data_IF_766840519294
#
_entry.id   IF_766840519294
#
_cell.length_a   1.000
_cell.length_b   1.000
_cell.length_c   1.000
_cell.angle_alpha   90.00
_cell.angle_beta   90.00
_cell.angle_gamma   90.00
#
_symmetry.space_group_name_H-M   'P 1'
#
loop_
_entity.id
_entity.type
_entity.pdbx_description
1 polymer ?
#
# COMPACT_ATOMS: atom_id res chain seq x y z
N UNK A 1 1.00 1.64 -4.41
CA UNK A 1 2.42 1.72 -4.01
C UNK A 1 3.51 1.66 -3.95
N UNK A 2 3.59 -0.19 -4.18
CA UNK A 2 5.42 -0.70 -3.76
C UNK A 2 6.57 -0.29 -4.11
N UNK A 3 6.49 0.07 -5.50
CA UNK A 3 7.33 0.35 -6.35
C UNK A 3 8.42 1.57 -5.76
N UNK A 4 7.17 2.39 -5.21
CA UNK A 4 7.63 3.83 -4.96
C UNK A 4 8.20 3.98 -3.88
N UNK A 5 8.15 2.83 -2.75
CA UNK A 5 8.97 2.05 -1.75
C UNK A 5 10.33 1.60 -2.02
N UNK A 6 10.78 1.68 -3.46
CA UNK A 6 11.33 0.73 -3.42
C UNK A 6 11.22 -0.80 -3.62
N UNK A 7 10.17 -1.67 -3.30
CA UNK A 7 9.55 -2.66 -2.90
C UNK A 7 9.42 -3.42 -4.36
N UNK A 8 10.20 -4.46 -4.22
CA UNK A 8 9.84 -5.41 -5.66
C UNK A 8 8.46 -5.54 -6.19
N UNK A 9 7.70 -6.30 -5.02
CA UNK A 9 5.98 -6.57 -4.79
C UNK A 9 6.10 -6.08 -3.71
N UNK A 10 4.27 -6.62 -3.72
CA UNK A 10 3.55 -5.81 -2.95
C UNK A 10 2.20 -7.04 -2.40
N UNK A 11 2.45 -8.09 -1.32
CA UNK A 11 1.68 -8.75 -1.21
C UNK A 11 0.75 -8.78 -0.06
N UNK A 12 -0.33 -8.88 -0.46
CA UNK A 12 -1.79 -9.07 0.51
C UNK A 12 -2.05 -10.44 0.72
N UNK A 13 -2.27 -10.94 2.18
CA UNK A 13 -2.47 -12.07 2.00
C UNK A 13 -4.08 -12.17 2.02
N UNK A 14 -5.39 -13.05 0.97
CA UNK A 14 -6.37 -13.02 0.12
C UNK A 14 -7.50 -13.45 1.83
N UNK A 15 -8.45 -12.74 1.72
CA UNK A 15 -9.28 -12.86 2.39
C UNK A 15 -10.63 -13.08 2.24
N UNK A 16 -11.50 -12.62 3.36
CA UNK A 16 -13.41 -12.41 2.43
C UNK A 16 -13.47 -11.37 1.64
N UNK A 17 -13.38 -10.30 1.84
CA UNK A 17 -12.78 -8.77 0.91
C UNK A 17 -12.26 -9.15 -0.27
N UNK A 18 -11.54 -10.10 -0.56
CA UNK A 18 -10.67 -10.41 -1.81
C UNK A 18 -11.36 -11.32 -2.25
N UNK A 19 -12.01 -12.89 -1.54
CA UNK A 19 -13.29 -13.50 -2.18
C UNK A 19 -14.52 -12.93 -2.52
N UNK A 20 -15.06 -12.14 -2.04
CA UNK A 20 -16.08 -11.66 -2.63
C UNK A 20 -15.80 -10.18 -4.09
N UNK A 21 -15.15 -9.54 -4.04
CA UNK A 21 -14.29 -9.41 -5.23
C UNK A 21 -14.49 -9.72 -6.23
N UNK A 22 -13.52 -10.99 -5.56
CA UNK A 22 -14.03 -11.95 -7.39
C UNK A 22 -15.25 -12.40 -7.61
N UNK A 23 -15.95 -12.54 -6.98
CA UNK A 23 -17.27 -13.41 -7.01
C UNK A 23 -18.21 -12.72 -8.18
N UNK A 24 -18.35 -13.47 -9.13
CA UNK A 24 -19.09 -12.85 -10.73
C UNK A 24 -17.98 -12.17 -11.61
N UNK A 25 -16.56 -12.29 -11.16
CA UNK A 25 -15.64 -11.77 -12.63
C UNK A 25 -15.76 -12.48 -13.61
N UNK A 26 -15.40 -12.10 -14.66
CA UNK A 26 -15.22 -12.95 -16.23
C UNK A 26 -14.87 -13.70 -15.85
N UNK A 27 -13.41 -14.21 -15.39
CA UNK A 27 -12.23 -14.86 -15.68
C UNK A 27 -12.30 -15.93 -13.95
N UNK A 28 -13.37 -15.32 -13.13
CA UNK A 28 -13.47 -16.24 -11.57
C UNK A 28 -14.12 -17.25 -11.72
N UNK A 29 -13.70 -18.42 -11.34
CA UNK A 29 -14.88 -19.83 -10.88
C UNK A 29 -16.18 -19.30 -11.01
N UNK A 30 -17.18 -19.85 -11.67
CA UNK A 30 -18.70 -19.34 -11.39
C UNK A 30 -18.96 -19.62 -10.11
N UNK A 31 -19.49 -18.77 -9.38
CA UNK A 31 -20.32 -18.71 -7.96
C UNK A 31 -20.91 -19.96 -8.09
N UNK A 32 -20.77 -20.16 -6.51
CA UNK A 32 -21.29 -21.71 -5.80
C UNK A 32 -21.17 -22.96 -6.67
N UNK A 33 -20.04 -23.02 -7.71
CA UNK A 33 -19.63 -24.12 -8.17
C UNK A 33 -18.60 -24.91 -7.58
N UNK A 34 -18.01 -26.11 -7.89
CA UNK A 34 -17.54 -26.92 -7.34
C UNK A 34 -15.89 -26.36 -7.11
N UNK A 35 -15.41 -25.72 -8.55
CA UNK A 35 -14.48 -25.29 -8.88
C UNK A 35 -14.37 -23.66 -7.87
N UNK A 36 -15.21 -22.95 -8.11
CA UNK A 36 -15.11 -21.98 -6.64
C UNK A 36 -14.63 -22.32 -5.27
N UNK A 37 -15.65 -23.60 -4.72
CA UNK A 37 -15.41 -23.92 -3.31
C UNK A 37 -13.63 -24.34 -3.32
N UNK A 38 -13.08 -25.06 -4.30
CA UNK A 38 -11.55 -25.30 -4.54
C UNK A 38 -10.77 -24.34 -4.66
N UNK A 39 -11.48 -23.17 -5.18
CA UNK A 39 -10.10 -22.20 -5.57
C UNK A 39 -10.24 -21.09 -4.13
N UNK A 40 -11.24 -20.83 -3.27
CA UNK A 40 -11.58 -20.52 -2.11
C UNK A 40 -11.02 -21.44 -1.12
N UNK A 41 -10.84 -22.68 -0.80
CA UNK A 41 -10.20 -23.64 0.07
C UNK A 41 -8.76 -23.03 -0.46
N UNK A 42 -8.20 -23.10 -1.96
CA UNK A 42 -6.33 -23.15 -1.74
C UNK A 42 -6.24 -21.43 -1.79
N UNK A 43 -6.79 -20.63 -1.78
CA UNK A 43 -6.54 -19.40 -1.55
C UNK A 43 -6.57 -18.54 -0.07
N UNK A 44 -7.42 -19.59 0.63
CA UNK A 44 -7.07 -18.80 2.20
C UNK A 44 -5.72 -19.75 2.63
N UNK A 45 -5.24 -20.90 1.70
CA UNK A 45 -3.97 -21.56 2.21
C UNK A 45 -2.77 -20.75 1.96
N UNK A 46 -2.60 -19.87 1.42
CA UNK A 46 -2.03 -18.55 0.49
C UNK A 46 -1.33 -17.38 2.17
N UNK A 47 -1.69 -17.93 2.87
CA UNK A 47 -1.29 -16.48 4.15
C UNK A 47 0.60 -17.19 4.18
N UNK A 48 0.72 -16.44 5.10
CA UNK A 48 1.92 -16.41 5.94
C UNK A 48 2.08 -17.83 6.76
N UNK A 49 2.94 -18.65 6.31
CA UNK A 49 3.04 -19.35 7.88
C UNK A 49 2.98 -19.10 9.09
N UNK A 50 2.90 -19.88 10.13
CA UNK A 50 2.70 -19.68 11.80
C UNK A 50 4.36 -19.55 12.16
N UNK A 51 4.92 -18.40 12.87
CA UNK A 51 5.93 -18.29 12.79
C UNK A 51 7.14 -17.71 11.77
N UNK A 52 6.35 -17.62 10.63
CA UNK A 52 7.28 -17.16 9.61
C UNK A 52 7.81 -15.48 10.07
N UNK A 53 9.42 -15.56 9.49
CA UNK A 53 10.44 -14.21 10.28
C UNK A 53 10.52 -13.15 8.83
N UNK A 54 10.34 -11.81 9.06
CA UNK A 54 10.33 -10.67 8.52
C UNK A 54 12.41 -10.27 9.25
N UNK A 55 13.30 -9.66 8.23
CA UNK A 55 13.65 -8.97 8.27
C UNK A 55 13.60 -7.53 9.21
N UNK A 56 12.67 -6.37 8.86
CA UNK A 56 12.24 -5.96 9.25
C UNK A 56 10.38 -5.91 9.61
N UNK A 57 9.87 -5.78 10.52
CA UNK A 57 8.52 -5.62 10.96
C UNK A 57 8.42 -4.10 11.48
N UNK A 58 7.17 -3.33 10.90
CA UNK A 58 6.58 -2.08 10.82
C UNK A 58 4.89 -2.02 11.11
N UNK A 59 4.72 -1.77 12.43
CA UNK A 59 3.61 -1.56 12.49
C UNK A 59 3.11 -0.16 12.38
N UNK A 60 1.71 -0.31 11.37
CA UNK A 60 1.27 1.21 11.53
C UNK A 60 -0.24 0.96 11.87
N UNK A 61 -0.54 2.01 12.99
CA UNK A 61 -2.13 1.81 13.47
C UNK A 61 -3.19 2.80 12.51
N UNK A 62 -3.94 2.26 11.50
CA UNK A 62 -4.66 2.89 10.50
C UNK A 62 -5.56 4.16 11.43
N UNK A 63 -6.14 4.02 12.57
CA UNK A 63 -6.57 5.09 12.87
C UNK A 63 -5.50 6.45 13.19
N UNK A 64 -4.43 6.37 13.35
CA UNK A 64 -3.12 7.42 13.22
C UNK A 64 -2.77 8.09 11.88
N UNK A 65 -3.40 7.29 10.84
CA UNK A 65 -3.23 7.67 9.56
C UNK A 65 -4.39 8.84 9.35
N UNK A 66 -4.12 10.11 9.21
CA UNK A 66 -4.99 10.96 8.94
C UNK A 66 -5.03 11.45 7.20
N UNK A 67 -6.06 12.19 6.77
CA UNK A 67 -5.76 12.38 5.06
C UNK A 67 -4.73 13.06 4.58
N UNK A 68 -3.86 12.33 3.27
CA UNK A 68 -2.83 13.69 3.13
C UNK A 68 -3.09 13.82 1.74
N UNK A 69 -2.22 14.69 1.48
CA UNK A 69 -2.23 15.29 0.01
C UNK A 69 -0.46 15.62 -0.67
N UNK A 70 -0.37 14.92 -1.64
CA UNK A 70 0.78 15.41 -2.36
C UNK A 70 0.61 17.16 -2.93
N UNK A 71 2.04 17.53 -2.64
CA UNK A 71 2.24 18.99 -2.96
C UNK A 71 3.24 19.60 -3.77
N UNK A 72 4.08 18.93 -3.97
CA UNK A 72 5.39 18.65 -4.81
C UNK A 72 5.16 17.81 -6.21
N UNK A 73 6.50 17.68 -7.24
CA UNK A 73 6.78 17.21 -8.12
C UNK A 73 7.25 15.47 -7.95
N UNK A 74 7.08 14.97 -6.33
CA UNK A 74 7.87 13.76 -5.99
C UNK A 74 6.48 13.22 -5.49
N UNK A 75 6.35 11.29 -5.54
CA UNK A 75 5.49 10.76 -5.01
C UNK A 75 5.42 10.64 -3.19
N UNK A 76 6.83 11.45 -2.61
CA UNK A 76 7.12 11.43 -1.43
C UNK A 76 7.15 12.86 -1.15
N UNK A 77 6.69 13.85 -1.73
CA UNK A 77 6.58 15.09 -1.29
C UNK A 77 4.76 14.83 -0.80
N UNK A 78 4.71 14.45 0.56
CA UNK A 78 3.27 14.48 0.77
C UNK A 78 3.31 15.36 2.21
N UNK A 79 2.08 15.85 2.73
CA UNK A 79 1.66 16.31 4.02
C UNK A 79 0.30 15.72 4.52
N UNK A 80 0.05 15.55 5.86
CA UNK A 80 -1.23 15.82 6.43
C UNK A 80 -2.07 16.94 5.82
N UNK A 81 -3.68 16.84 5.84
CA UNK A 81 -4.35 17.89 5.13
C UNK A 81 -4.61 18.69 6.46
N UNK A 82 -4.31 18.56 7.14
CA UNK A 82 -3.63 19.72 8.57
C UNK A 82 -2.83 20.51 8.54
N UNK A 83 -1.70 19.84 7.95
CA UNK A 83 -0.14 20.39 7.86
C UNK A 83 -0.14 21.28 6.89
N UNK A 84 1.40 22.26 7.02
CA UNK A 84 1.72 23.43 6.11
C UNK A 84 2.75 22.87 4.92
N UNK A 85 2.91 23.14 4.08
CA UNK A 85 3.51 22.93 2.82
C UNK A 85 5.42 23.36 3.35
N UNK A 86 6.24 22.69 3.38
CA UNK A 86 7.89 23.43 3.59
C UNK A 86 7.96 24.32 3.10
N UNK A 87 9.11 25.04 3.41
CA UNK A 87 9.56 25.27 2.21
C UNK A 87 10.89 25.35 2.17
N UNK A 88 11.81 25.90 1.05
CA UNK A 88 13.54 25.20 0.87
C UNK A 88 14.44 25.27 2.31
N UNK A 89 13.84 26.33 3.12
CA UNK A 89 14.52 26.25 4.38
C UNK A 89 14.45 25.19 5.19
N UNK A 90 13.33 24.59 5.11
CA UNK A 90 12.92 23.64 6.52
C UNK A 90 13.79 22.31 5.92
N UNK A 91 14.69 22.37 4.47
CA UNK A 91 15.65 20.74 4.98
C UNK A 91 17.16 21.48 5.07
N UNK A 92 17.69 20.31 5.31
CA UNK A 92 19.25 20.15 5.45
C UNK A 92 19.99 20.26 4.04
N UNK A 93 19.41 19.02 3.73
CA UNK A 93 20.20 18.77 2.40
C UNK A 93 19.93 19.79 1.24
N UNK A 94 20.72 20.12 0.21
CA UNK A 94 20.68 20.95 -1.04
C UNK A 94 20.01 20.81 -2.01
N UNK A 95 20.23 19.38 -2.42
CA UNK A 95 19.32 18.37 -3.03
C UNK A 95 17.76 18.57 -2.95
N UNK A 96 17.35 18.58 -1.65
CA UNK A 96 15.94 18.53 -1.20
C UNK A 96 15.95 19.96 -1.48
N UNK A 97 16.31 20.53 -0.86
CA UNK A 97 15.96 22.26 -0.98
C UNK A 97 15.96 22.79 -2.78
N UNK A 98 17.08 22.63 -3.36
CA UNK A 98 17.13 22.59 -4.70
C UNK A 98 15.61 22.25 -5.51
N UNK A 99 15.15 20.41 -4.99
CA UNK A 99 14.26 20.34 -5.20
C UNK A 99 12.65 20.65 -4.79
N UNK A 100 12.66 21.42 -4.01
CA UNK A 100 11.46 22.07 -3.25
C UNK A 100 11.45 23.30 -3.74
N UNK A 101 12.33 23.88 -4.22
CA UNK A 101 12.00 25.17 -5.14
C UNK A 101 11.72 25.39 -6.51
N UNK A 102 11.87 23.85 -6.66
CA UNK A 102 11.25 23.81 -7.89
C UNK A 102 9.86 23.23 -8.17
N UNK A 103 9.60 22.86 -7.27
CA UNK A 103 8.27 22.23 -6.96
C UNK A 103 7.04 23.48 -6.67
N UNK A 104 7.38 24.63 -5.73
CA UNK A 104 6.90 25.43 -5.33
C UNK A 104 6.94 26.37 -7.08
#
# INVERSE_FOLDING_TARGET
>A
MSIEAGARAGMIAPDETTFNYLRGRPLAPKQDSAEWKRAVSYWKSLASDEGAVYDKTVLLDGKDIIPTVSWGTSPQDVIPITGVVPGPDDFEDETRKASCKRAL
#
